data_IF_333723702249
#
_entry.id   IF_333723702249
#
_cell.length_a   1.000
_cell.length_b   1.000
_cell.length_c   1.000
_cell.angle_alpha   90.00
_cell.angle_beta   90.00
_cell.angle_gamma   90.00
#
_symmetry.space_group_name_H-M   'P 1'
#
loop_
_entity.id
_entity.type
_entity.pdbx_description
1 polymer ?
#
# COMPACT_ATOMS: atom_id res chain seq x y z
N UNK A 1 16.16 5.68 -24.00
CA UNK A 1 15.43 5.46 -23.32
C UNK A 1 13.71 5.46 -24.33
N UNK A 2 13.47 4.24 -24.12
CA UNK A 2 11.86 5.10 -25.03
C UNK A 2 11.15 5.96 -24.81
N UNK A 3 10.32 6.46 -25.51
CA UNK A 3 9.18 7.54 -25.23
C UNK A 3 8.62 7.42 -24.23
N UNK A 4 7.41 6.11 -24.46
CA UNK A 4 7.01 6.20 -23.27
C UNK A 4 7.56 5.69 -21.70
N UNK A 5 8.48 5.40 -21.86
CA UNK A 5 9.17 5.18 -20.98
C UNK A 5 9.54 6.13 -20.13
N UNK A 6 10.24 6.95 -20.94
CA UNK A 6 10.40 8.53 -20.42
C UNK A 6 9.65 8.97 -20.06
N UNK A 7 8.39 9.31 -20.50
CA UNK A 7 7.19 9.96 -20.08
C UNK A 7 6.57 8.88 -18.78
N UNK A 8 6.49 7.64 -18.12
CA UNK A 8 6.31 7.41 -17.18
C UNK A 8 7.39 7.58 -15.76
N UNK A 9 8.20 8.13 -16.10
CA UNK A 9 9.61 8.82 -15.04
C UNK A 9 9.21 10.31 -15.44
N UNK A 10 8.18 10.62 -16.23
CA UNK A 10 8.41 12.36 -15.92
C UNK A 10 7.00 12.99 -14.94
N UNK A 11 7.37 12.96 -14.14
CA UNK A 11 6.62 13.72 -12.96
C UNK A 11 5.85 15.14 -13.31
N UNK A 12 4.32 15.22 -13.26
CA UNK A 12 3.95 16.40 -13.90
C UNK A 12 4.75 18.04 -13.29
N UNK A 13 5.79 17.79 -11.92
CA UNK A 13 6.26 19.05 -11.47
C UNK A 13 7.24 19.25 -12.74
N UNK A 14 8.07 18.30 -13.27
CA UNK A 14 8.98 18.59 -14.08
C UNK A 14 8.71 19.54 -15.27
N UNK A 15 7.23 19.69 -15.75
CA UNK A 15 6.65 19.97 -16.78
C UNK A 15 6.65 21.62 -16.41
N UNK A 16 6.17 22.02 -15.43
CA UNK A 16 6.40 23.09 -14.81
C UNK A 16 8.03 24.34 -14.70
N UNK A 17 8.92 23.77 -15.15
CA UNK A 17 9.96 24.10 -15.49
C UNK A 17 10.74 24.30 -16.68
N UNK A 18 9.97 23.24 -17.43
CA UNK A 18 10.55 22.76 -18.48
C UNK A 18 9.34 22.66 -19.68
N UNK A 19 8.93 23.98 -20.03
CA UNK A 19 8.12 24.11 -20.98
C UNK A 19 8.27 23.71 -22.39
N UNK A 20 9.30 23.78 -23.07
CA UNK A 20 9.87 22.80 -24.12
C UNK A 20 9.91 21.42 -23.94
N UNK A 21 9.49 20.70 -23.22
CA UNK A 21 9.47 19.53 -23.20
C UNK A 21 8.77 18.94 -23.78
N UNK A 22 9.01 17.26 -24.98
CA UNK A 22 7.64 17.11 -25.72
C UNK A 22 7.01 16.33 -24.96
N UNK A 23 7.57 15.12 -24.04
CA UNK A 23 6.33 13.85 -23.29
C UNK A 23 5.76 14.98 -22.42
N UNK A 24 4.34 13.96 -22.33
CA UNK A 24 3.40 14.27 -20.78
C UNK A 24 3.81 14.63 -19.50
N UNK A 25 3.11 14.13 -18.66
CA UNK A 25 3.31 13.68 -17.36
C UNK A 25 3.03 12.66 -17.42
N UNK A 26 3.47 11.56 -16.08
CA UNK A 26 2.97 10.03 -15.77
C UNK A 26 1.65 9.63 -15.87
N UNK A 27 0.39 10.80 -15.60
CA UNK A 27 -0.92 11.05 -15.13
C UNK A 27 -1.82 9.56 -15.83
N UNK A 28 -1.52 10.10 -17.22
CA UNK A 28 -2.39 9.25 -17.54
C UNK A 28 -1.72 7.49 -18.26
N UNK A 29 -0.46 7.77 -18.03
CA UNK A 29 0.17 5.98 -17.97
C UNK A 29 0.08 5.72 -16.42
N UNK A 30 -0.17 5.76 -15.38
CA UNK A 30 -0.70 5.74 -13.90
C UNK A 30 -1.92 5.39 -14.35
N UNK A 31 -2.86 6.17 -14.54
CA UNK A 31 -3.93 6.02 -14.76
C UNK A 31 -4.89 4.37 -15.89
N UNK A 32 -3.98 4.65 -16.64
CA UNK A 32 -3.86 2.56 -17.49
C UNK A 32 -3.42 1.45 -16.37
N UNK A 33 -2.32 2.10 -15.97
CA UNK A 33 -1.22 0.88 -15.06
C UNK A 33 -2.00 0.71 -14.06
N UNK A 34 -2.67 1.56 -13.23
CA UNK A 34 -3.66 1.14 -12.20
C UNK A 34 -4.74 -0.03 -12.42
N UNK A 35 -5.31 0.43 -13.60
CA UNK A 35 -6.50 -0.71 -14.10
C UNK A 35 -5.76 -1.91 -14.33
N UNK A 36 -4.70 -2.03 -15.26
CA UNK A 36 -3.54 -3.52 -15.85
C UNK A 36 -3.33 -3.98 -14.55
N UNK A 37 -3.09 -3.01 -12.92
CA UNK A 37 -2.21 -3.36 -11.96
C UNK A 37 -4.03 -4.42 -11.28
N UNK A 38 -4.83 -3.49 -11.10
CA UNK A 38 -6.24 -4.50 -10.84
C UNK A 38 -6.60 -5.56 -11.06
N UNK A 39 -6.59 -5.34 -12.69
CA UNK A 39 -7.53 -6.64 -13.45
C UNK A 39 -6.22 -7.77 -13.01
N UNK A 40 -4.77 -7.64 -13.59
CA UNK A 40 -4.03 -9.17 -13.15
C UNK A 40 -3.82 -9.27 -11.77
N UNK A 41 -3.71 -8.68 -10.83
CA UNK A 41 -3.85 -8.91 -9.70
C UNK A 41 -4.84 -9.98 -9.21
N UNK A 42 -6.74 -9.29 -9.67
CA UNK A 42 -7.68 -9.67 -9.30
C UNK A 42 -7.61 -10.97 -9.99
N UNK A 43 -7.14 -11.43 -11.32
CA UNK A 43 -7.19 -12.75 -11.69
C UNK A 43 -6.13 -13.32 -11.05
N UNK A 44 -4.97 -13.37 -10.38
CA UNK A 44 -3.58 -13.87 -9.55
C UNK A 44 -4.53 -14.22 -8.33
N UNK A 45 -5.26 -13.40 -7.90
CA UNK A 45 -5.62 -13.98 -6.32
C UNK A 45 -7.19 -15.12 -6.47
N UNK A 46 -7.98 -14.60 -7.88
CA UNK A 46 -8.81 -15.66 -8.16
C UNK A 46 -8.45 -16.73 -8.81
N UNK A 47 -7.72 -16.55 -8.87
CA UNK A 47 -7.12 -18.28 -9.50
C UNK A 47 -6.37 -18.96 -8.03
N UNK A 48 -5.25 -17.92 -7.46
CA UNK A 48 -4.26 -18.92 -5.92
C UNK A 48 -5.14 -19.19 -5.27
N UNK A 49 -6.41 -18.14 -4.69
CA UNK A 49 -6.70 -18.04 -3.52
C UNK A 49 -8.39 -19.45 -3.97
N UNK A 50 -9.06 -19.85 -4.70
CA UNK A 50 -10.40 -20.48 -5.09
C UNK A 50 -11.69 -20.72 -4.01
N UNK A 51 -10.84 -21.12 -2.68
CA UNK A 51 -11.59 -21.29 -1.79
C UNK A 51 -12.03 -19.89 -1.05
N UNK A 52 -11.21 -18.74 -1.05
CA UNK A 52 -11.90 -17.73 -0.33
C UNK A 52 -12.72 -16.58 -1.22
N UNK A 53 -13.51 -16.07 -0.26
CA UNK A 53 -14.43 -15.30 -0.54
C UNK A 53 -14.03 -13.89 -1.05
N UNK A 54 -15.24 -13.36 -2.17
CA UNK A 54 -14.67 -11.67 -2.73
C UNK A 54 -14.06 -10.51 -1.24
N UNK A 55 -14.65 -10.54 -0.47
CA UNK A 55 -14.19 -9.82 0.57
C UNK A 55 -12.56 -9.99 1.04
N UNK A 56 -12.75 -11.14 1.22
CA UNK A 56 -11.20 -11.35 1.35
C UNK A 56 -10.19 -11.08 0.33
N UNK A 57 -10.38 -11.78 -0.93
CA UNK A 57 -9.73 -11.00 -1.98
C UNK A 57 -9.62 -10.20 -2.32
N UNK A 58 -10.51 -9.03 -2.13
CA UNK A 58 -10.36 -7.87 -1.87
C UNK A 58 -9.38 -7.24 -0.87
N UNK A 59 -9.45 -7.65 0.11
CA UNK A 59 -8.32 -7.03 1.13
C UNK A 59 -7.29 -7.62 0.95
N UNK A 60 -6.85 -9.11 0.32
CA UNK A 60 -5.44 -9.45 0.01
C UNK A 60 -4.88 -7.99 -1.62
N UNK A 61 -5.68 -7.98 -2.33
CA UNK A 61 -5.57 -7.24 -3.25
C UNK A 61 -5.19 -5.49 -2.84
N UNK A 62 -5.90 -5.16 -1.83
CA UNK A 62 -6.02 -3.94 -1.28
C UNK A 62 -4.61 -3.94 -0.61
N UNK A 63 -4.28 -4.87 0.35
CA UNK A 63 -2.88 -4.78 0.59
C UNK A 63 -1.62 -5.21 -0.15
N UNK A 64 -1.67 -5.49 -0.81
CA UNK A 64 -0.32 -5.70 -2.22
C UNK A 64 -0.42 -4.64 -2.80
N UNK A 65 -1.49 -4.01 -3.45
CA UNK A 65 -1.25 -2.83 -4.11
C UNK A 65 -1.48 -1.40 -3.06
N UNK A 66 -1.45 -1.32 -2.20
CA UNK A 66 -1.52 0.02 -1.30
C UNK A 66 -0.40 0.83 -1.77
N UNK A 67 0.04 2.20 -1.28
CA UNK A 67 0.79 3.06 -1.74
C UNK A 67 1.98 2.41 -1.44
N UNK A 68 2.09 2.29 0.03
CA UNK A 68 3.42 1.97 0.93
C UNK A 68 3.86 0.74 -0.01
N UNK A 69 3.07 -0.14 -0.28
CA UNK A 69 3.51 -1.47 -0.83
C UNK A 69 4.30 -0.84 -2.51
N UNK A 70 3.33 -0.59 -2.98
CA UNK A 70 4.14 -0.41 -4.74
C UNK A 70 5.57 0.66 -4.38
N UNK A 71 5.35 2.02 -3.51
CA UNK A 71 6.11 2.29 -3.23
C UNK A 71 7.65 1.54 -2.60
N UNK A 72 7.42 1.00 -1.74
CA UNK A 72 8.45 0.08 -1.60
C UNK A 72 9.22 -0.70 -2.78
N UNK A 73 8.55 -1.10 -3.62
CA UNK A 73 8.82 -1.99 -4.79
C UNK A 73 9.86 -0.69 -6.01
N UNK A 74 9.04 0.33 -5.62
CA UNK A 74 9.55 1.01 -6.93
C UNK A 74 10.79 2.01 -6.25
N UNK A 75 10.65 1.92 -5.01
CA UNK A 75 12.57 2.26 -4.57
C UNK A 75 13.24 1.01 -4.60
N UNK A 76 13.05 0.13 -4.65
CA UNK A 76 13.95 -1.22 -4.49
C UNK A 76 14.24 -1.53 -6.18
N UNK A 77 13.37 -1.39 -6.92
CA UNK A 77 13.97 -1.28 -8.77
C UNK A 77 14.11 0.37 -8.78
N UNK A 78 15.02 1.18 -7.74
CA UNK A 78 15.72 2.06 -8.39
C UNK A 78 14.52 3.30 -9.03
N UNK A 79 13.53 3.40 -8.98
CA UNK A 79 12.55 4.38 -9.86
C UNK A 79 12.93 6.18 -9.79
N UNK A 80 13.00 5.90 -8.17
CA UNK A 80 13.03 6.94 -7.71
C UNK A 80 14.40 8.31 -8.41
N UNK A 81 15.46 7.32 -8.72
CA UNK A 81 16.54 8.09 -9.03
C UNK A 81 16.03 8.47 -10.85
N UNK A 82 15.45 7.74 -11.39
CA UNK A 82 15.09 7.94 -12.75
C UNK A 82 13.52 9.36 -12.74
N UNK A 83 13.24 9.15 -12.28
CA UNK A 83 12.17 10.68 -11.87
C UNK A 83 13.09 11.51 -12.24
N UNK A 84 11.70 12.61 -13.25
CA UNK A 84 12.42 13.82 -13.42
C UNK A 84 11.45 14.48 -12.96
N UNK A 85 11.74 15.86 -11.89
CA UNK A 85 11.13 16.29 -11.18
C UNK A 85 12.17 17.58 -11.11
N UNK A 86 10.52 18.69 -11.16
CA UNK A 86 10.93 20.05 -10.55
C UNK A 86 12.28 20.15 -9.20
N UNK A 87 12.99 20.88 -9.49
CA UNK A 87 14.06 21.83 -8.55
C UNK A 87 13.12 21.52 -7.04
N UNK A 88 11.87 22.32 -7.31
CA UNK A 88 11.08 22.52 -5.39
C UNK A 88 10.57 20.92 -5.01
N UNK A 89 10.09 20.25 -6.26
CA UNK A 89 10.14 18.73 -5.96
C UNK A 89 10.98 18.13 -5.37
N UNK A 90 12.43 18.44 -5.90
CA UNK A 90 13.24 17.23 -5.40
C UNK A 90 13.89 18.00 -4.24
N UNK A 91 14.02 19.00 -3.86
CA UNK A 91 14.77 19.62 -3.23
C UNK A 91 13.71 18.73 -1.45
N UNK A 92 12.02 18.64 -1.82
CA UNK A 92 10.90 18.66 -0.45
C UNK A 92 11.46 16.72 -0.90
N UNK A 93 12.08 16.30 -1.35
CA UNK A 93 11.99 14.41 -1.05
C UNK A 93 11.39 14.16 -2.52
N UNK A 94 11.52 14.57 -2.97
CA UNK A 94 9.93 13.89 -4.40
C UNK A 94 10.69 12.70 -4.54
N UNK A 95 12.17 12.39 -4.63
CA UNK A 95 12.02 11.07 -5.49
C UNK A 95 12.15 9.91 -4.17
N UNK A 96 11.73 10.33 -3.00
CA UNK A 96 11.53 8.89 -2.14
C UNK A 96 9.96 9.38 -1.13
N UNK A 97 9.24 9.90 -1.97
CA UNK A 97 7.77 10.01 -1.47
C UNK A 97 7.31 9.30 -1.77
N UNK A 98 6.34 8.46 -1.08
CA UNK A 98 5.21 7.15 -1.28
C UNK A 98 4.55 7.20 -2.39
N UNK A 99 3.58 8.32 -2.78
CA UNK A 99 2.87 8.64 -3.63
C UNK A 99 3.51 8.76 -4.82
N UNK A 100 4.23 9.77 -5.11
CA UNK A 100 5.35 9.89 -6.44
C UNK A 100 5.73 8.48 -6.50
N UNK A 101 6.10 7.81 -6.05
CA UNK A 101 7.40 6.37 -6.64
C UNK A 101 5.54 5.57 -6.59
N UNK A 102 4.32 5.13 -6.13
CA UNK A 102 3.18 4.20 -6.36
C UNK A 102 2.69 4.40 -7.33
N UNK A 103 2.47 5.49 -8.00
CA UNK A 103 2.08 6.51 -9.35
C UNK A 103 2.98 6.34 -10.08
N UNK A 104 4.45 6.15 -10.24
CA UNK A 104 5.47 5.67 -11.13
C UNK A 104 5.37 4.19 -11.35
N UNK A 105 5.36 3.20 -10.45
CA UNK A 105 5.39 2.20 -10.24
C UNK A 105 3.91 1.73 -11.94
N UNK A 106 2.86 2.16 -11.41
CA UNK A 106 1.49 2.19 -12.10
C UNK A 106 1.71 2.66 -13.68
N UNK A 107 2.69 3.80 -13.34
CA UNK A 107 2.77 4.75 -14.68
C UNK A 107 4.03 3.68 -15.92
N UNK A 108 4.96 2.96 -14.78
CA UNK A 108 5.82 2.14 -15.77
C UNK A 108 4.41 0.61 -16.41
N UNK A 109 4.21 0.26 -16.43
CA UNK A 109 3.33 -0.73 -15.98
C UNK A 109 2.12 -0.19 -17.24
N UNK A 110 1.47 0.62 -17.30
CA UNK A 110 0.94 1.43 -18.11
C UNK A 110 1.62 1.61 -19.49
N UNK A 111 2.79 2.32 -19.32
CA UNK A 111 3.81 2.32 -20.85
C UNK A 111 4.36 1.08 -21.27
N UNK A 112 4.52 -0.20 -20.43
CA UNK A 112 4.81 -1.35 -20.73
C UNK A 112 3.59 -1.92 -21.74
N UNK A 113 3.06 -2.05 -21.03
CA UNK A 113 1.71 -2.21 -21.98
C UNK A 113 1.48 -1.66 -23.43
N UNK A 114 1.64 -0.37 -23.56
CA UNK A 114 1.22 0.51 -24.63
C UNK A 114 2.05 0.02 -25.49
N UNK A 115 3.82 0.17 -25.06
CA UNK A 115 4.97 -0.09 -25.90
C UNK A 115 4.41 -1.35 -26.82
N UNK A 116 4.06 -2.46 -26.23
CA UNK A 116 3.97 -4.13 -26.46
C UNK A 116 2.68 -4.59 -27.06
N UNK A 117 1.73 -3.84 -26.18
CA UNK A 117 0.32 -4.08 -26.82
C UNK A 117 0.11 -5.87 -26.10
N UNK A 118 0.70 -6.11 -25.43
CA UNK A 118 1.62 -7.55 -24.34
C UNK A 118 0.61 -7.72 -23.05
N UNK A 119 -0.10 -7.89 -22.57
CA UNK A 119 -0.91 -7.94 -21.39
C UNK A 119 -0.13 -9.28 -20.19
N UNK A 120 1.14 -9.94 -21.25
CA UNK A 120 1.39 -11.28 -20.42
C UNK A 120 2.88 -10.40 -20.43
N UNK A 121 3.44 -9.24 -20.53
CA UNK A 121 4.56 -9.55 -20.60
C UNK A 121 4.19 -8.79 -18.62
N UNK A 122 3.18 -7.44 -19.03
CA UNK A 122 2.85 -6.95 -17.72
C UNK A 122 2.33 -7.87 -16.45
N UNK A 123 1.63 -8.88 -16.83
CA UNK A 123 1.71 -10.21 -15.52
C UNK A 123 2.85 -10.67 -15.46
N UNK A 124 3.99 -10.96 -16.27
CA UNK A 124 4.89 -11.35 -16.00
C UNK A 124 6.18 -10.64 -15.05
N UNK A 125 5.85 -9.56 -15.38
CA UNK A 125 6.65 -8.48 -14.39
C UNK A 125 5.63 -8.21 -12.99
N UNK A 126 4.75 -8.19 -13.07
CA UNK A 126 4.12 -8.37 -12.10
C UNK A 126 4.01 -9.54 -11.04
N UNK A 127 4.07 -10.55 -11.40
CA UNK A 127 4.45 -11.62 -10.80
C UNK A 127 6.07 -11.60 -9.96
N UNK A 128 6.74 -11.20 -11.08
CA UNK A 128 8.17 -11.49 -10.40
C UNK A 128 8.19 -10.27 -9.64
N UNK A 129 7.92 -8.88 -9.65
CA UNK A 129 8.59 -7.76 -9.08
C UNK A 129 7.14 -7.73 -8.03
N UNK A 130 6.22 -7.85 -7.88
CA UNK A 130 5.45 -7.61 -6.51
C UNK A 130 4.07 -9.08 -5.98
N UNK A 131 3.75 -9.88 -6.91
CA UNK A 131 3.07 -10.82 -6.47
C UNK A 131 3.74 -11.67 -5.37
N UNK A 132 5.40 -11.40 -5.27
CA UNK A 132 5.87 -12.61 -4.19
C UNK A 132 5.56 -12.10 -2.90
N UNK A 133 4.93 -11.12 -2.48
CA UNK A 133 4.78 -10.90 -1.49
C UNK A 133 3.13 -11.32 -0.41
N UNK A 134 2.17 -11.48 -1.54
CA UNK A 134 1.45 -11.85 -1.24
C UNK A 134 1.13 -13.03 -0.17
N UNK A 135 1.95 -13.95 -0.88
CA UNK A 135 2.65 -15.07 0.40
C UNK A 135 2.77 -14.46 2.25
N UNK A 136 3.55 -13.63 1.89
CA UNK A 136 3.24 -12.97 3.31
C UNK A 136 2.30 -12.10 3.90
N UNK A 137 1.86 -11.48 3.20
CA UNK A 137 0.40 -10.75 3.69
C UNK A 137 -0.63 -11.59 3.93
N UNK A 138 -0.84 -12.88 3.12
CA UNK A 138 -1.79 -13.92 3.63
C UNK A 138 -1.19 -14.51 5.13
N UNK A 139 0.23 -15.03 4.86
CA UNK A 139 0.59 -15.64 6.15
C UNK A 139 0.58 -15.10 7.71
N UNK A 140 0.96 -13.71 7.17
CA UNK A 140 1.11 -12.78 8.49
C UNK A 140 -0.51 -12.18 8.73
N UNK A 141 -1.49 -12.26 7.76
CA UNK A 141 -2.57 -11.28 8.26
C UNK A 141 -2.84 -10.28 8.45
N UNK A 142 -1.48 -9.90 7.67
CA UNK A 142 -1.61 -8.02 7.24
C UNK A 142 -2.48 -7.37 6.30
N UNK A 143 -3.63 -8.34 5.66
CA UNK A 143 -4.40 -7.75 5.24
C UNK A 143 -5.35 -7.15 5.95
N UNK A 144 -5.64 -7.44 6.90
CA UNK A 144 -6.43 -7.40 8.01
C UNK A 144 -6.49 -6.09 8.71
N UNK A 145 -7.87 -5.00 8.43
CA UNK A 145 -7.88 -4.06 8.95
C UNK A 145 -8.57 -3.95 10.45
N UNK A 146 -8.42 -4.68 11.18
CA UNK A 146 -8.58 -5.14 12.71
C UNK A 146 -9.19 -3.89 13.59
N UNK A 147 -8.68 -2.56 13.51
CA UNK A 147 -9.21 -1.34 13.95
C UNK A 147 -10.88 -0.87 13.32
N UNK A 148 -10.79 -1.16 11.72
CA UNK A 148 -12.13 -0.75 11.22
C UNK A 148 -13.21 -1.79 11.67
N UNK A 149 -12.65 -2.92 11.96
CA UNK A 149 -13.61 -4.35 12.08
C UNK A 149 -13.90 -4.16 13.74
N UNK A 150 -13.07 -3.64 14.23
CA UNK A 150 -13.13 -3.77 15.84
C UNK A 150 -14.13 -2.58 16.19
N UNK A 151 -13.79 -1.57 15.22
CA UNK A 151 -14.85 -0.55 15.69
C UNK A 151 -16.21 -0.61 15.44
N UNK A 152 -16.72 -1.19 14.02
CA UNK A 152 -17.79 -1.46 13.57
C UNK A 152 -18.51 -2.07 15.13
N UNK A 153 -17.54 -3.36 15.35
CA UNK A 153 -18.55 -4.44 15.89
C UNK A 153 -18.58 -3.78 17.74
N UNK A 154 -17.60 -2.53 18.03
CA UNK A 154 -17.72 -1.89 18.91
C UNK A 154 -19.32 -0.82 18.94
N UNK A 155 -19.39 -0.48 18.01
CA UNK A 155 -20.42 0.32 17.54
C UNK A 155 -21.77 -0.40 17.90
N UNK A 156 -21.92 -1.54 17.14
CA UNK A 156 -22.75 -2.66 16.77
C UNK A 156 -23.46 -2.66 18.18
N UNK A 157 -22.17 -3.13 18.97
CA UNK A 157 -22.94 -3.66 19.92
C UNK A 157 -23.10 -3.42 21.39
N UNK A 158 -22.07 -2.21 21.60
CA UNK A 158 -22.05 -0.91 22.27
C UNK A 158 -22.23 0.28 22.31
N UNK A 159 -22.66 0.25 21.26
CA UNK A 159 -23.13 2.40 20.59
C UNK A 159 -21.91 3.06 20.74
N UNK A 160 -20.46 2.31 21.08
CA UNK A 160 -19.24 3.52 21.53
C UNK A 160 -17.90 2.90 20.47
N UNK A 161 -17.50 4.24 20.52
CA UNK A 161 -16.46 4.04 19.63
C UNK A 161 -14.92 4.02 19.87
N UNK A 162 -14.25 3.25 19.66
CA UNK A 162 -13.05 2.90 20.27
C UNK A 162 -12.00 3.76 20.46
N UNK A 163 -11.67 4.10 21.75
CA UNK A 163 -10.27 5.05 21.94
C UNK A 163 -8.83 4.36 21.75
N UNK A 164 -8.35 4.88 21.05
CA UNK A 164 -6.73 4.12 21.20
C UNK A 164 -5.45 5.01 21.63
N UNK A 165 -4.36 4.60 22.88
CA UNK A 165 -3.70 5.29 23.61
C UNK A 165 -2.50 4.61 23.44
N UNK A 166 -1.63 5.87 23.73
CA UNK A 166 0.02 4.93 23.56
C UNK A 166 0.04 4.64 25.02
N UNK A 167 0.28 3.54 25.59
CA UNK A 167 0.86 3.64 26.85
C UNK A 167 2.28 3.42 27.26
N UNK A 168 3.15 2.88 26.65
CA UNK A 168 4.66 2.98 26.59
C UNK A 168 5.28 2.98 25.20
N UNK A 169 6.48 3.68 25.23
CA UNK A 169 7.37 3.87 23.99
C UNK A 169 9.04 3.44 24.65
N UNK A 170 9.46 2.29 23.60
CA UNK A 170 11.05 1.58 24.03
C UNK A 170 11.92 1.57 22.72
N UNK A 171 12.68 1.11 23.08
CA UNK A 171 13.69 1.10 22.01
C UNK A 171 14.39 2.15 21.32
N UNK A 172 15.41 1.37 20.73
CA UNK A 172 16.37 2.76 20.22
C UNK A 172 15.36 3.03 18.44
N UNK A 173 16.17 4.38 17.92
CA UNK A 173 14.83 4.86 16.93
C UNK A 173 14.96 4.12 16.09
N UNK A 174 15.96 3.02 15.54
CA UNK A 174 15.63 2.27 14.12
C UNK A 174 14.63 0.72 14.44
N UNK A 175 14.94 0.77 16.09
CA UNK A 175 13.89 -0.45 16.79
C UNK A 175 13.33 0.12 17.67
N UNK A 176 12.08 0.78 17.23
CA UNK A 176 11.21 1.30 18.04
C UNK A 176 9.52 0.63 18.41
N UNK A 177 9.85 0.55 19.32
CA UNK A 177 8.48 -0.59 20.17
C UNK A 177 7.25 -0.09 20.74
N UNK A 178 6.04 0.14 20.45
CA UNK A 178 5.00 1.02 20.85
C UNK A 178 3.76 -0.20 21.51
N UNK A 179 3.87 0.11 22.89
CA UNK A 179 2.52 -0.47 23.78
C UNK A 179 1.45 0.45 23.31
N UNK A 180 0.24 0.01 23.04
CA UNK A 180 -1.39 0.87 22.60
C UNK A 180 -2.57 0.15 23.35
N UNK A 181 -2.87 0.79 24.32
CA UNK A 181 -4.03 0.59 24.96
C UNK A 181 -5.47 0.54 23.60
N UNK A 182 -6.66 -0.38 23.71
CA UNK A 182 -7.65 0.24 23.17
C UNK A 182 -8.91 0.42 24.19
N UNK A 183 -9.28 1.15 23.87
CA UNK A 183 -10.59 1.53 25.06
C UNK A 183 -11.92 1.83 24.58
N UNK A 184 -13.20 1.12 25.35
CA UNK A 184 -14.37 1.94 25.17
C UNK A 184 -14.75 2.14 26.28
N UNK A 185 -14.83 3.60 26.15
CA UNK A 185 -15.54 4.97 27.23
C UNK A 185 -13.64 5.02 28.25
N UNK A 186 -13.73 4.05 29.39
CA UNK A 186 -13.26 4.22 30.43
C UNK A 186 -12.89 3.06 30.30
N UNK A 187 -13.26 2.28 29.81
CA UNK A 187 -12.91 0.63 30.03
C UNK A 187 -11.58 0.24 29.12
N UNK A 188 -10.34 -0.04 29.62
CA UNK A 188 -9.63 -0.97 28.45
C UNK A 188 -9.85 -2.19 27.92
N UNK A 189 -9.68 -2.81 26.76
CA UNK A 189 -10.07 -3.87 26.46
C UNK A 189 -8.96 -4.47 26.40
N UNK A 190 -8.32 -4.52 25.31
CA UNK A 190 -7.11 -5.02 24.93
C UNK A 190 -6.21 -3.90 25.45
N UNK A 191 -4.63 -4.82 24.88
CA UNK A 191 -3.37 -3.97 24.58
C UNK A 191 -2.49 -4.91 23.73
N UNK A 192 -1.95 -3.91 22.62
CA UNK A 192 -1.19 -4.42 21.57
C UNK A 192 0.48 -3.85 21.54
N UNK A 193 1.16 -4.56 20.91
CA UNK A 193 2.55 -4.30 20.73
C UNK A 193 3.14 -3.55 19.45
N UNK A 194 3.78 -2.85 19.07
CA UNK A 194 3.90 -3.11 17.45
C UNK A 194 5.45 -1.95 17.12
N UNK A 195 5.79 -2.16 16.02
CA UNK A 195 7.22 -1.65 15.87
C UNK A 195 6.70 0.19 15.07
N UNK A 196 5.22 0.07 14.90
CA UNK A 196 4.96 1.94 15.16
C UNK A 196 3.48 1.54 15.55
N UNK A 197 3.19 2.81 15.68
CA UNK A 197 1.65 3.40 16.66
C UNK A 197 0.43 2.57 15.56
N UNK A 198 0.60 2.48 14.77
CA UNK A 198 -0.75 1.74 13.86
C UNK A 198 -0.32 0.49 13.79
N UNK A 199 0.96 -0.35 13.73
CA UNK A 199 0.71 -1.40 13.97
C UNK A 199 0.26 -2.42 15.38
N UNK A 200 0.77 -1.66 16.24
CA UNK A 200 0.33 -1.51 17.63
C UNK A 200 -1.01 -1.08 17.97
N UNK A 201 -1.52 -0.55 17.12
CA UNK A 201 -3.39 -0.21 17.31
C UNK A 201 -3.99 -1.47 16.66
N UNK A 202 -3.32 -1.71 15.37
CA UNK A 202 -3.61 -2.85 14.68
C UNK A 202 -3.95 -4.49 15.66
N UNK A 203 -2.72 -4.78 16.60
CA UNK A 203 -2.61 -5.69 17.14
C UNK A 203 -3.76 -5.67 18.46
N UNK A 204 -3.69 -4.44 18.90
CA UNK A 204 -4.79 -4.34 20.09
C UNK A 204 -5.98 -4.15 19.86
N UNK A 205 -6.53 -3.79 18.62
CA UNK A 205 -7.67 -4.20 18.20
C UNK A 205 -8.07 -5.71 17.80
N UNK A 206 -7.15 -6.38 17.52
CA UNK A 206 -7.19 -7.96 16.93
C UNK A 206 -7.10 -8.72 18.33
N UNK A 207 -6.50 -8.10 19.13
CA UNK A 207 -6.89 -8.82 20.52
C UNK A 207 -7.88 -8.68 21.28
N UNK A 208 -8.83 -7.40 21.08
CA UNK A 208 -9.61 -6.85 21.46
C UNK A 208 -11.31 -7.81 21.07
N UNK A 209 -10.75 -7.64 19.11
CA UNK A 209 -11.56 -8.85 18.74
C UNK A 209 -11.64 -10.15 18.92
N UNK A 210 -10.34 -11.06 19.62
CA UNK A 210 -10.48 -12.31 20.47
C UNK A 210 -11.30 -12.07 21.81
N UNK A 211 -10.81 -11.61 22.55
CA UNK A 211 -11.14 -11.19 23.74
C UNK A 211 -13.34 -11.56 23.29
N UNK A 212 -13.51 -10.76 22.56
CA UNK A 212 -14.89 -11.04 22.51
C UNK A 212 -15.51 -11.89 21.81
N UNK A 213 -14.62 -12.96 21.40
CA UNK A 213 -14.83 -13.98 20.51
C UNK A 213 -15.42 -13.75 18.84
N UNK A 214 -14.57 -12.71 18.71
CA UNK A 214 -15.21 -11.88 17.42
C UNK A 214 -14.21 -12.76 16.03
N UNK A 215 -12.94 -13.31 16.60
CA UNK A 215 -12.21 -13.90 15.64
C UNK A 215 -11.21 -14.81 17.18
N UNK A 216 -10.51 -16.27 15.92
CA UNK A 216 -10.32 -17.10 16.15
C UNK A 216 -8.74 -16.96 16.15
#
# INVERSE_FOLDING_TARGET
MNDLLQTAFTHRSYLNEHRSYKNPSNERLEFLGDAILQFLISEFLYSQYPEEQEGVLTSYRAATVCTPSLAAESQRLGYGEKLLLSKGEEASGGRTKEYILANTFEAVLGAMYLENLDINLCREYLTKELFYKITDIVEQKSYKDFKSQFQEIAQEKHGATPLYKVLKEWGPDHDKRFLVGVYLGKEQIAEGVGNSKQRAEQEAARLGLEKWGEIL
#
